data_IF_156775586596
#
_entry.id   IF_156775586596
#
_cell.length_a   1.000
_cell.length_b   1.000
_cell.length_c   1.000
_cell.angle_alpha   90.00
_cell.angle_beta   90.00
_cell.angle_gamma   90.00
#
_symmetry.space_group_name_H-M   'P 1'
#
loop_
_entity.id
_entity.type
_entity.pdbx_description
1 polymer ?
#
# COMPACT_ATOMS: atom_id res chain seq x y z
N UNK A 1 16.40 28.32 12.05
CA UNK A 1 16.50 27.52 13.15
C UNK A 1 15.23 26.87 13.85
N UNK A 2 14.72 26.00 14.30
CA UNK A 2 13.48 25.59 14.60
C UNK A 2 13.18 26.07 15.85
N UNK A 3 12.05 26.76 16.04
CA UNK A 3 12.04 27.61 17.19
C UNK A 3 11.39 26.78 18.74
N UNK A 4 11.52 27.48 19.58
CA UNK A 4 12.02 26.53 21.23
C UNK A 4 10.26 25.96 21.08
N UNK A 5 9.00 27.17 20.93
CA UNK A 5 7.97 26.77 21.25
C UNK A 5 7.70 25.41 20.26
N UNK A 6 8.03 25.47 18.79
CA UNK A 6 7.99 23.83 18.09
C UNK A 6 8.53 22.76 18.54
N UNK A 7 9.72 23.20 19.41
CA UNK A 7 10.36 22.01 19.94
C UNK A 7 9.31 21.40 20.97
N UNK A 8 9.03 22.30 21.92
CA UNK A 8 7.77 22.18 23.02
C UNK A 8 6.89 20.93 22.07
N UNK A 9 6.15 21.58 21.55
CA UNK A 9 4.95 21.43 20.71
C UNK A 9 5.89 19.84 20.32
N UNK A 10 6.77 19.96 19.69
CA UNK A 10 6.91 18.42 19.22
C UNK A 10 7.47 17.38 20.62
N UNK A 11 7.91 17.92 21.76
CA UNK A 11 7.79 16.96 22.96
C UNK A 11 6.59 16.52 23.48
N UNK A 12 6.11 17.75 23.49
CA UNK A 12 4.67 16.89 24.10
C UNK A 12 3.73 16.28 23.05
N UNK A 13 3.59 16.14 21.70
CA UNK A 13 3.02 15.10 21.03
C UNK A 13 3.30 14.17 21.25
N UNK A 14 5.01 14.00 20.91
CA UNK A 14 5.34 12.39 21.32
C UNK A 14 4.90 11.86 22.77
N UNK A 15 5.12 12.72 23.70
CA UNK A 15 4.82 12.33 24.70
C UNK A 15 3.22 11.73 25.00
N UNK A 16 2.53 12.37 24.82
CA UNK A 16 1.05 11.93 24.55
C UNK A 16 0.92 10.91 23.45
N UNK A 17 2.03 10.75 22.50
CA UNK A 17 1.59 9.70 21.88
C UNK A 17 1.96 8.42 22.13
N UNK A 18 2.89 8.27 23.31
CA UNK A 18 3.52 7.55 23.94
C UNK A 18 2.49 7.18 25.13
N UNK A 19 2.18 7.81 25.76
CA UNK A 19 1.45 7.60 26.53
C UNK A 19 -0.14 6.51 26.00
N UNK A 20 -0.68 7.17 25.00
CA UNK A 20 -1.89 6.57 24.24
C UNK A 20 -1.39 5.06 23.79
N UNK A 21 -0.37 5.11 23.48
CA UNK A 21 0.46 3.96 22.68
C UNK A 21 0.31 2.64 23.47
N UNK A 22 0.84 3.12 25.12
CA UNK A 22 0.87 2.09 26.31
C UNK A 22 -0.22 1.39 26.17
N UNK A 23 -1.35 1.78 26.30
CA UNK A 23 -2.89 1.33 26.39
C UNK A 23 -3.24 1.07 25.19
N UNK A 24 -2.60 0.76 24.17
CA UNK A 24 -3.77 0.32 22.48
C UNK A 24 -3.23 -1.41 22.34
N UNK A 25 -4.38 -1.82 22.77
CA UNK A 25 -4.21 -3.12 21.97
C UNK A 25 -4.33 -3.23 20.65
N UNK A 26 -3.82 -4.33 19.78
CA UNK A 26 -3.46 -4.54 18.51
C UNK A 26 -4.76 -5.54 18.39
N UNK A 27 -5.69 -4.69 17.59
CA UNK A 27 -6.82 -6.01 17.24
C UNK A 27 -6.72 -6.23 15.61
N UNK A 28 -6.78 -7.22 15.42
CA UNK A 28 -7.07 -8.08 13.78
C UNK A 28 -8.18 -8.40 13.52
N UNK A 29 -8.95 -7.63 12.37
CA UNK A 29 -10.28 -8.05 12.03
C UNK A 29 -10.21 -8.10 10.55
N UNK A 30 -10.58 -9.86 10.37
CA UNK A 30 -10.67 -10.99 9.30
C UNK A 30 -12.39 -10.14 8.48
N UNK A 31 -12.33 -9.94 7.21
CA UNK A 31 -13.62 -9.15 7.08
C UNK A 31 -13.91 -9.82 5.46
N UNK A 32 -14.79 -9.94 4.87
CA UNK A 32 -15.40 -10.38 3.29
C UNK A 32 -16.14 -9.08 2.85
N UNK A 33 -15.53 -8.84 1.96
CA UNK A 33 -17.19 -8.10 1.14
C UNK A 33 -17.74 -8.95 0.33
N UNK A 34 -18.67 -8.61 0.42
CA UNK A 34 -20.20 -8.64 0.18
C UNK A 34 -20.08 -8.51 -1.60
N UNK A 35 -19.72 -9.22 -2.50
CA UNK A 35 -19.13 -8.77 -4.11
C UNK A 35 -20.65 -8.53 -4.20
N UNK A 36 -22.03 -9.08 -4.22
CA UNK A 36 -23.19 -8.87 -4.70
C UNK A 36 -23.91 -7.27 -4.59
N UNK A 37 -23.26 -7.33 -3.81
CA UNK A 37 -23.84 -5.64 -3.14
C UNK A 37 -22.88 -4.47 -3.75
N UNK A 38 -22.07 -4.84 -5.09
CA UNK A 38 -21.02 -3.96 -5.17
C UNK A 38 -21.65 -3.22 -6.48
N UNK A 39 -21.60 -2.24 -7.12
CA UNK A 39 -21.50 -1.51 -8.14
C UNK A 39 -20.40 -2.07 -8.84
N UNK A 40 -21.41 -2.33 -10.77
CA UNK A 40 -20.40 -2.59 -11.26
C UNK A 40 -19.36 -1.45 -11.41
N UNK A 41 -18.97 -0.09 -11.44
CA UNK A 41 -18.49 0.85 -11.08
C UNK A 41 -17.11 0.38 -9.81
N UNK A 42 -17.56 0.03 -8.90
CA UNK A 42 -17.33 -0.35 -7.90
C UNK A 42 -16.29 -1.59 -8.14
N UNK A 43 -16.82 -2.43 -8.38
CA UNK A 43 -16.07 -3.77 -9.24
C UNK A 43 -15.17 -3.46 -10.08
N UNK A 44 -15.04 -2.45 -10.78
CA UNK A 44 -14.20 -1.97 -11.74
C UNK A 44 -12.92 -1.40 -11.14
N UNK A 45 -13.51 -0.37 -10.18
CA UNK A 45 -12.31 0.42 -9.63
C UNK A 45 -11.59 -0.53 -8.83
N UNK A 46 -12.18 -1.30 -8.51
CA UNK A 46 -11.25 -2.50 -7.57
C UNK A 46 -10.33 -3.35 -8.70
N UNK A 47 -10.99 -3.48 -9.44
CA UNK A 47 -10.00 -4.37 -10.85
C UNK A 47 -8.67 -3.47 -11.15
N UNK A 48 -9.21 -2.26 -11.46
CA UNK A 48 -7.99 -1.10 -11.82
C UNK A 48 -6.86 -0.82 -10.96
N UNK A 49 -7.54 -0.77 -9.76
CA UNK A 49 -6.67 -0.86 -8.57
C UNK A 49 -5.48 -1.72 -8.54
N UNK A 50 -5.92 -2.89 -8.65
CA UNK A 50 -5.39 -4.62 -8.37
C UNK A 50 -4.35 -4.23 -9.53
N UNK A 51 -4.44 -3.67 -10.73
CA UNK A 51 -3.86 -3.96 -11.99
C UNK A 51 -2.71 -2.91 -11.95
N UNK A 52 -2.88 -1.57 -11.36
CA UNK A 52 -2.45 -0.58 -11.21
C UNK A 52 -1.34 -0.68 -10.63
N UNK A 53 -1.69 -1.25 -9.54
CA UNK A 53 -0.51 -1.67 -8.26
C UNK A 53 0.21 -2.65 -8.61
N UNK A 54 0.14 -3.72 -9.63
CA UNK A 54 0.84 -4.67 -10.54
C UNK A 54 1.91 -3.88 -11.48
N UNK A 55 1.70 -2.85 -12.44
CA UNK A 55 2.18 -2.05 -13.22
C UNK A 55 3.36 -1.73 -12.33
N UNK A 56 2.79 -0.91 -11.23
CA UNK A 56 3.51 0.15 -10.23
C UNK A 56 4.78 -0.78 -9.64
N UNK A 57 4.86 -1.96 -9.01
CA UNK A 57 5.21 -2.93 -8.60
C UNK A 57 6.13 -3.10 -9.67
N UNK A 58 5.98 -3.72 -10.72
CA UNK A 58 6.70 -4.06 -12.09
C UNK A 58 7.89 -3.30 -12.02
N UNK A 59 7.00 -2.01 -12.83
CA UNK A 59 8.25 -0.99 -13.35
C UNK A 59 9.25 -0.30 -11.79
N UNK A 60 8.70 -0.73 -11.01
CA UNK A 60 9.93 -0.21 -9.81
C UNK A 60 11.21 -1.28 -9.18
N UNK A 61 10.42 -2.22 -10.03
CA UNK A 61 11.44 -3.55 -9.50
C UNK A 61 12.71 -3.90 -10.87
N UNK A 62 11.81 -3.27 -11.82
CA UNK A 62 13.00 -3.28 -13.31
C UNK A 62 13.82 -2.09 -13.66
N UNK A 63 14.70 -2.61 -13.72
CA UNK A 63 16.28 -2.06 -13.96
C UNK A 63 16.53 -1.66 -14.82
N UNK A 64 15.49 -1.61 -15.97
CA UNK A 64 15.89 -0.83 -17.38
C UNK A 64 15.12 0.68 -17.13
N UNK A 65 14.32 0.40 -16.07
CA UNK A 65 13.41 1.88 -15.66
C UNK A 65 13.87 2.59 -14.29
N UNK A 66 13.89 1.61 -13.38
CA UNK A 66 14.56 1.91 -11.91
C UNK A 66 15.98 1.26 -11.85
N UNK A 67 16.43 2.92 -11.41
CA UNK A 67 18.39 2.71 -11.59
C UNK A 67 18.30 1.75 -9.80
N UNK A 68 17.69 2.94 -8.73
CA UNK A 68 17.81 2.31 -7.37
C UNK A 68 16.14 2.37 -6.81
N UNK A 69 15.83 1.52 -6.58
CA UNK A 69 14.48 1.18 -5.53
C UNK A 69 14.43 1.74 -4.52
N UNK A 70 15.58 1.93 -3.89
CA UNK A 70 15.43 2.96 -2.38
C UNK A 70 15.09 4.62 -2.94
N UNK A 71 15.66 4.71 -3.74
CA UNK A 71 15.54 5.93 -4.19
C UNK A 71 14.41 6.92 -5.01
N UNK A 72 13.33 5.46 -5.11
CA UNK A 72 12.18 6.09 -6.17
C UNK A 72 10.97 6.52 -5.23
N UNK A 73 10.38 7.56 -5.77
CA UNK A 73 9.89 8.53 -5.29
C UNK A 73 8.07 7.59 -5.55
N UNK A 74 6.99 8.06 -4.28
CA UNK A 74 5.69 7.67 -4.65
C UNK A 74 5.13 8.35 -5.91
N UNK A 75 5.65 9.20 -6.03
CA UNK A 75 4.53 10.67 -7.08
C UNK A 75 4.81 10.26 -8.89
N UNK A 76 5.36 8.82 -8.62
CA UNK A 76 5.60 8.30 -10.28
C UNK A 76 3.51 8.16 -10.71
N UNK A 77 3.44 9.06 -11.70
CA UNK A 77 2.03 9.21 -12.37
C UNK A 77 1.95 8.48 -13.47
N UNK A 78 3.40 7.88 -14.06
CA UNK A 78 2.79 7.00 -15.30
C UNK A 78 4.17 6.00 -15.30
N UNK A 79 3.90 4.64 -15.95
CA UNK A 79 4.97 3.58 -15.61
C UNK A 79 4.81 2.71 -16.88
N UNK A 80 6.21 2.45 -17.59
CA UNK A 80 6.29 1.63 -18.66
C UNK A 80 5.67 0.22 -17.87
N UNK A 81 4.59 -0.49 -19.20
CA UNK A 81 4.11 -1.51 -19.03
C UNK A 81 4.53 -2.56 -20.28
N UNK A 82 5.25 -3.50 -20.09
CA UNK A 82 5.16 -4.08 -21.33
C UNK A 82 3.69 -5.12 -21.55
N UNK A 83 3.61 -5.11 -22.66
CA UNK A 83 2.24 -5.19 -23.42
C UNK A 83 2.67 -6.38 -24.43
N UNK A 84 2.84 -7.67 -24.58
CA UNK A 84 2.68 -8.57 -25.23
C UNK A 84 4.26 -8.50 -26.21
N UNK A 85 4.70 -7.65 -26.48
CA UNK A 85 6.09 -7.26 -27.34
C UNK A 85 6.56 -6.14 -27.26
N UNK A 86 5.75 -5.00 -26.72
CA UNK A 86 6.47 -3.96 -26.23
C UNK A 86 6.17 -3.36 -25.16
N UNK A 87 6.65 -1.59 -24.68
CA UNK A 87 6.57 -1.32 -23.87
C UNK A 87 5.28 -0.10 -23.74
N UNK A 88 4.31 0.08 -23.45
CA UNK A 88 3.53 1.24 -23.28
C UNK A 88 3.64 2.26 -21.93
N UNK A 89 3.65 3.54 -21.99
CA UNK A 89 3.34 4.46 -20.82
C UNK A 89 1.72 4.40 -20.51
N UNK A 90 1.51 4.09 -19.16
CA UNK A 90 0.04 4.43 -18.68
C UNK A 90 0.16 4.88 -17.57
N UNK A 91 -1.01 5.42 -17.40
CA UNK A 91 -1.09 6.13 -16.22
C UNK A 91 -1.65 5.61 -14.90
N UNK A 92 -1.10 6.02 -14.09
CA UNK A 92 -1.44 5.55 -12.54
C UNK A 92 -2.94 6.59 -12.34
N UNK A 93 -3.66 6.00 -12.38
CA UNK A 93 -5.03 6.97 -11.67
C UNK A 93 -5.38 6.80 -10.83
N UNK A 94 -5.69 5.32 -10.38
CA UNK A 94 -6.75 4.98 -9.16
C UNK A 94 -5.84 4.99 -7.90
N UNK A 95 -4.74 4.92 -7.69
CA UNK A 95 -3.34 4.38 -7.17
C UNK A 95 -3.27 6.25 -5.86
N UNK A 96 -4.15 5.95 -4.51
CA UNK A 96 -3.22 7.00 -4.08
C UNK A 96 -1.82 7.15 -3.87
N UNK A 97 -1.57 8.47 -3.28
CA UNK A 97 0.09 8.49 -2.98
C UNK A 97 0.82 7.36 -2.12
N UNK A 98 -0.44 7.29 -0.98
CA UNK A 98 -0.29 6.57 0.25
C UNK A 98 -0.10 4.84 -0.27
N UNK A 99 -1.62 4.56 -0.82
CA UNK A 99 -0.81 2.59 -1.73
C UNK A 99 0.33 2.98 -2.38
N UNK A 100 0.70 4.00 -3.22
CA UNK A 100 1.50 3.92 -4.19
C UNK A 100 2.84 3.73 -3.51
N UNK A 101 3.33 4.79 -2.24
CA UNK A 101 4.15 4.75 -0.88
C UNK A 101 4.40 3.19 -0.41
N UNK A 102 2.83 2.85 0.02
CA UNK A 102 3.44 1.37 0.76
C UNK A 102 3.61 0.48 -0.22
N UNK A 103 3.20 0.51 -1.51
CA UNK A 103 3.81 -0.63 -3.20
C UNK A 103 5.41 -0.83 -3.01
N UNK A 104 5.60 0.63 -2.89
CA UNK A 104 7.22 1.13 -3.30
C UNK A 104 6.99 0.19 -1.70
N UNK A 105 7.55 0.76 -0.76
CA UNK A 105 8.06 -0.04 0.82
C UNK A 105 8.28 -1.08 0.63
N UNK A 106 6.88 -1.89 0.60
CA UNK A 106 6.93 -3.56 0.61
C UNK A 106 7.93 -4.23 -0.28
N UNK A 107 7.95 -3.59 -1.70
CA UNK A 107 9.73 -3.84 -2.21
C UNK A 107 10.76 -4.21 -1.64
N UNK A 108 10.93 -2.86 -1.26
CA UNK A 108 12.22 -2.10 -0.17
C UNK A 108 12.33 -3.38 0.41
N UNK A 109 11.45 -3.54 1.71
CA UNK A 109 11.39 -4.60 2.47
C UNK A 109 11.55 -5.91 2.23
N UNK A 110 11.00 -6.63 1.18
CA UNK A 110 11.49 -7.54 0.60
C UNK A 110 12.50 -7.83 -0.05
N UNK A 111 13.68 -6.80 -0.41
CA UNK A 111 14.82 -6.94 -0.34
C UNK A 111 16.04 -7.05 0.24
N UNK A 112 15.58 -6.19 1.38
CA UNK A 112 15.83 -6.10 3.07
C UNK A 112 15.73 -7.70 3.49
N UNK A 113 14.61 -8.16 3.57
CA UNK A 113 14.22 -9.63 4.14
C UNK A 113 15.50 -10.62 2.92
N UNK A 114 15.38 -10.41 1.92
CA UNK A 114 16.17 -11.28 1.05
C UNK A 114 17.89 -11.09 1.55
N UNK A 115 18.12 -9.89 1.65
CA UNK A 115 19.90 -9.47 2.10
C UNK A 115 20.07 -10.38 3.92
N UNK A 116 18.92 -9.78 4.72
CA UNK A 116 19.32 -10.78 5.96
C UNK A 116 19.03 -12.46 5.58
N UNK A 117 18.29 -13.13 4.83
CA UNK A 117 18.15 -14.47 4.70
C UNK A 117 19.32 -14.68 3.90
N UNK A 118 20.51 -13.99 3.65
CA UNK A 118 21.02 -14.11 2.62
C UNK A 118 22.93 -14.16 3.56
N UNK A 119 22.41 -13.08 5.07
CA UNK A 119 23.60 -12.78 5.84
C UNK A 119 23.33 -14.48 6.60
N UNK A 120 22.50 -14.92 7.37
CA UNK A 120 22.14 -16.35 7.77
C UNK A 120 22.14 -17.00 7.24
N UNK A 121 22.88 -17.23 5.85
CA UNK A 121 23.71 -18.75 5.39
C UNK A 121 22.52 -19.32 4.33
N UNK A 122 21.44 -18.35 4.08
CA UNK A 122 20.18 -19.09 3.27
C UNK A 122 20.43 -18.72 1.48
N UNK A 123 20.30 -19.95 0.84
CA UNK A 123 20.04 -19.07 -0.60
C UNK A 123 18.91 -18.64 -1.03
N UNK A 124 19.27 -17.52 -1.39
CA UNK A 124 18.27 -15.97 -1.93
C UNK A 124 18.45 -16.31 -2.92
N UNK A 125 17.36 -15.68 -4.44
CA UNK A 125 16.66 -15.61 -5.26
C UNK A 125 16.78 -14.03 -5.78
N UNK A 126 16.80 -13.41 -6.67
CA UNK A 126 16.13 -12.10 -7.42
C UNK A 126 14.57 -11.86 -7.00
N UNK A 127 14.43 -10.70 -6.56
CA UNK A 127 12.63 -10.53 -6.90
C UNK A 127 12.24 -10.18 -8.71
N UNK A 128 11.09 -10.89 -8.56
CA UNK A 128 10.48 -11.14 -9.99
C UNK A 128 9.18 -10.33 -9.87
N UNK A 129 9.02 -10.35 -11.14
CA UNK A 129 8.17 -9.51 -11.54
C UNK A 129 6.63 -10.21 -11.02
N UNK A 130 6.00 -9.84 -10.84
CA UNK A 130 4.16 -10.09 -10.32
C UNK A 130 3.42 -10.69 -11.25
N UNK A 131 2.41 -11.76 -12.06
CA UNK A 131 1.08 -11.59 -12.73
C UNK A 131 0.11 -10.83 -11.72
N UNK A 132 0.09 -10.83 -10.86
CA UNK A 132 -1.17 -10.17 -10.10
C UNK A 132 -0.81 -9.48 -8.64
N UNK A 133 -1.14 -8.76 -8.01
CA UNK A 133 -1.27 -8.43 -6.61
C UNK A 133 -2.04 -8.63 -5.74
N UNK A 134 -1.94 -9.13 -5.05
CA UNK A 134 -2.99 -10.01 -3.68
C UNK A 134 -3.79 -9.25 -2.92
N UNK A 135 -2.52 -8.11 -2.78
CA UNK A 135 -3.12 -6.47 -1.04
C UNK A 135 -2.62 -5.48 -2.18
N UNK A 136 -3.31 -4.33 -1.46
CA UNK A 136 -2.59 -3.28 -1.62
C UNK A 136 -2.50 -2.40 0.31
N UNK A 137 -1.59 -1.83 0.01
CA UNK A 137 -0.96 -1.16 2.09
C UNK A 137 -2.02 -0.21 2.03
N UNK A 138 -3.03 -0.31 2.72
CA UNK A 138 -4.11 1.14 3.99
C UNK A 138 -3.04 1.20 4.46
N UNK A 139 -2.43 1.94 4.81
CA UNK A 139 -1.65 2.76 6.04
C UNK A 139 -2.66 3.69 7.12
N UNK A 140 -3.17 4.80 6.49
CA UNK A 140 -3.14 5.28 7.68
C UNK A 140 -5.09 5.35 7.89
N UNK A 141 -5.59 4.94 8.83
CA UNK A 141 -6.64 4.97 9.43
C UNK A 141 -7.24 6.20 9.62
N UNK A 142 -9.07 5.81 8.78
CA UNK A 142 -9.49 7.32 8.76
C UNK A 142 -8.64 8.31 7.90
N UNK A 143 -8.12 7.84 6.92
CA UNK A 143 -7.70 8.40 5.70
C UNK A 143 -7.17 7.61 4.35
N UNK A 144 -6.76 6.26 4.09
CA UNK A 144 -6.64 5.24 3.38
C UNK A 144 -7.65 4.58 3.76
N UNK A 145 -8.17 4.54 4.82
CA UNK A 145 -9.50 3.14 5.27
C UNK A 145 -10.49 3.54 6.37
N UNK A 146 -11.74 3.32 7.01
CA UNK A 146 -12.24 3.47 7.84
C UNK A 146 -13.24 2.47 7.89
N UNK A 147 -13.49 2.43 9.18
CA UNK A 147 -14.50 1.25 9.30
C UNK A 147 -15.72 2.20 9.89
N UNK A 148 -16.73 2.07 9.56
CA UNK A 148 -18.10 3.08 9.69
C UNK A 148 -18.84 2.74 10.56
N UNK A 149 -18.92 1.26 10.86
CA UNK A 149 -19.74 0.03 11.45
C UNK A 149 -19.61 -1.21 11.58
N UNK A 150 -19.77 -2.18 12.16
CA UNK A 150 -19.93 -3.47 11.44
C UNK A 150 -20.43 -3.54 10.77
N UNK A 151 -20.59 -3.52 10.23
CA UNK A 151 -20.74 -3.93 8.48
C UNK A 151 -20.65 -3.02 7.21
N UNK A 152 -19.73 -2.16 7.41
CA UNK A 152 -19.79 -1.13 6.25
C UNK A 152 -18.10 -0.71 6.49
N UNK A 153 -17.07 -0.89 5.56
CA UNK A 153 -15.79 -0.18 5.51
C UNK A 153 -16.01 0.67 3.91
N UNK A 154 -14.99 1.83 4.30
CA UNK A 154 -14.71 2.92 3.44
C UNK A 154 -13.12 2.74 2.85
N UNK A 155 -13.05 2.92 1.58
CA UNK A 155 -11.67 2.74 1.67
C UNK A 155 -11.27 4.14 0.83
N UNK A 156 -10.36 4.52 0.58
CA UNK A 156 -9.82 5.78 -0.02
C UNK A 156 -9.83 5.21 -2.06
N UNK A 157 -10.31 6.40 -2.73
CA UNK A 157 -10.83 6.04 -3.99
C UNK A 157 -12.05 5.40 -4.26
N UNK A 158 -12.59 4.93 -3.85
CA UNK A 158 -13.81 3.74 -3.39
C UNK A 158 -14.95 5.00 -3.17
N UNK A 159 -15.80 4.74 -3.84
CA UNK A 159 -16.93 6.03 -4.02
C UNK A 159 -17.88 5.42 -2.90
N UNK A 160 -18.49 4.22 -3.01
CA UNK A 160 -19.27 3.40 -2.26
C UNK A 160 -18.89 2.53 -0.62
N UNK A 161 -19.85 2.77 -0.13
CA UNK A 161 -19.08 2.30 0.99
C UNK A 161 -19.47 0.52 0.83
N UNK A 162 -18.45 -0.11 1.84
CA UNK A 162 -18.48 -1.68 1.24
C UNK A 162 -19.10 -2.06 1.94
N UNK A 163 -20.10 -3.48 2.10
CA UNK A 163 -20.61 -4.07 2.63
C UNK A 163 -19.75 -4.95 3.01
N UNK A 164 -19.30 -5.35 4.91
CA UNK A 164 -18.55 -6.62 4.90
C UNK A 164 -19.00 -7.26 6.16
N UNK A 165 -18.70 -8.97 6.34
CA UNK A 165 -19.08 -9.28 7.08
C UNK A 165 -17.58 -10.08 8.02
N UNK A 166 -18.02 -9.81 9.34
CA UNK A 166 -16.56 -10.37 10.40
C UNK A 166 -17.03 -11.56 9.98
N UNK A 167 -15.52 -12.61 9.82
CA UNK A 167 -14.72 -14.06 9.52
C UNK A 167 -14.20 -13.85 11.06
N UNK A 168 -15.08 -14.74 11.86
CA UNK A 168 -14.51 -15.02 13.07
C UNK A 168 -13.65 -16.38 12.66
N UNK A 169 -12.44 -16.68 12.79
CA UNK A 169 -11.78 -17.40 12.92
C UNK A 169 -11.31 -17.98 14.09
#
# INVERSE_FOLDING_TARGET
MISEERKNKIKYSLKNTKERRKNQIITIVKTKIYMDKLSNKTVNTLKILFLESKWLYNYVINREFTDDLFKTDYRINCVDVYVIDHYEKRKLKYLSSQMKQGLIERARDNIKSLHELKNNGFKVGSLRFKSFISSIPLKQFNNTYKITNNSYIRIQGIKQPLRVQTVNE
#
